data_IF_802221106803
#
_entry.id   IF_802221106803
#
_cell.length_a   1.000
_cell.length_b   1.000
_cell.length_c   1.000
_cell.angle_alpha   90.00
_cell.angle_beta   90.00
_cell.angle_gamma   90.00
#
_symmetry.space_group_name_H-M   'P 1'
#
loop_
_entity.id
_entity.type
_entity.pdbx_description
1 polymer ?
#
# COMPACT_ATOMS: atom_id res chain seq x y z
N UNK A 1 -5.33 9.98 -17.83
CA UNK A 1 -5.49 9.72 -16.59
C UNK A 1 -6.44 8.26 -16.19
N UNK A 2 -7.07 7.77 -16.82
CA UNK A 2 -7.88 6.44 -16.81
C UNK A 2 -7.06 5.20 -16.36
N UNK A 3 -5.68 5.08 -16.01
CA UNK A 3 -5.59 4.23 -15.37
C UNK A 3 -4.61 4.12 -13.74
N UNK A 4 -4.86 5.25 -13.36
CA UNK A 4 -4.05 5.33 -11.93
C UNK A 4 -4.95 5.07 -10.65
N UNK A 5 -6.40 4.74 -11.07
CA UNK A 5 -6.97 4.60 -9.58
C UNK A 5 -6.89 3.23 -9.81
N UNK A 6 -6.89 2.13 -10.77
CA UNK A 6 -6.49 0.87 -10.76
C UNK A 6 -4.65 1.11 -10.38
N UNK A 7 -4.09 1.32 -10.89
CA UNK A 7 -2.79 1.44 -10.74
C UNK A 7 -2.26 1.40 -8.69
N UNK A 8 -2.64 2.42 -8.40
CA UNK A 8 -2.82 2.19 -6.86
C UNK A 8 -3.43 1.07 -6.17
N UNK A 9 -3.82 0.40 -6.49
CA UNK A 9 -4.79 -1.24 -5.73
C UNK A 9 -4.36 -2.02 -6.98
N UNK A 10 -4.18 -1.53 -7.76
CA UNK A 10 -3.68 -3.14 -9.17
C UNK A 10 -1.67 -3.50 -9.08
N UNK A 11 -0.91 -1.62 -8.36
CA UNK A 11 0.79 -2.16 -8.38
C UNK A 11 0.88 -3.14 -7.35
N UNK A 12 -0.05 -3.09 -6.73
CA UNK A 12 0.24 -3.78 -5.50
C UNK A 12 0.39 -5.63 -5.94
N UNK A 13 -0.72 -5.71 -6.89
CA UNK A 13 -0.94 -7.26 -7.57
C UNK A 13 0.00 -7.52 -8.47
N UNK A 14 0.71 -6.69 -8.87
CA UNK A 14 2.11 -6.82 -9.94
C UNK A 14 3.49 -6.99 -9.57
N UNK A 15 3.42 -6.76 -8.54
CA UNK A 15 5.12 -6.98 -8.38
C UNK A 15 5.41 -8.19 -7.83
N UNK A 16 4.44 -9.78 -7.97
CA UNK A 16 4.83 -10.57 -7.82
C UNK A 16 4.88 -11.73 -8.99
N UNK A 17 4.90 -11.26 -9.87
CA UNK A 17 5.13 -12.19 -11.36
C UNK A 17 6.36 -11.50 -12.37
N UNK A 18 7.28 -12.22 -12.24
CA UNK A 18 8.69 -12.53 -12.92
C UNK A 18 8.51 -11.92 -14.54
N UNK A 19 9.27 -10.94 -14.47
CA UNK A 19 9.74 -10.58 -15.98
C UNK A 19 10.36 -11.77 -16.76
N UNK A 20 9.06 -11.92 -18.12
CA UNK A 20 9.16 -12.74 -19.15
C UNK A 20 9.55 -11.84 -20.25
N UNK A 21 10.80 -11.59 -20.45
CA UNK A 21 11.07 -10.56 -22.01
C UNK A 21 10.46 -11.56 -23.48
N UNK A 22 9.62 -10.72 -23.83
CA UNK A 22 8.55 -10.99 -25.01
C UNK A 22 9.43 -10.02 -26.27
N UNK A 23 9.43 -10.86 -27.43
CA UNK A 23 10.12 -9.76 -28.31
C UNK A 23 9.02 -9.07 -29.14
N UNK A 24 9.19 -7.81 -29.03
CA UNK A 24 8.50 -7.16 -30.07
C UNK A 24 9.08 -6.65 -31.25
N UNK A 25 9.03 -7.49 -32.23
CA UNK A 25 9.72 -7.00 -33.65
C UNK A 25 9.51 -5.54 -34.33
N UNK A 26 10.25 -5.09 -34.23
CA UNK A 26 10.62 -3.61 -35.15
C UNK A 26 9.57 -3.45 -36.40
N UNK A 27 8.79 -2.96 -36.85
CA UNK A 27 7.88 -2.71 -38.25
C UNK A 27 8.63 -1.36 -38.11
N UNK A 28 9.44 -0.65 -38.94
CA UNK A 28 10.23 0.95 -39.03
C UNK A 28 9.20 1.60 -39.45
N UNK A 29 9.61 2.68 -38.78
CA UNK A 29 9.95 4.31 -39.38
C UNK A 29 10.54 4.90 -39.26
N UNK A 30 11.51 5.10 -40.01
CA UNK A 30 12.47 6.55 -40.14
C UNK A 30 12.06 8.02 -40.24
N UNK A 31 11.63 8.31 -38.75
CA UNK A 31 11.73 9.52 -38.03
C UNK A 31 12.97 10.40 -37.44
N UNK A 32 13.51 10.88 -37.77
CA UNK A 32 14.73 12.03 -37.13
C UNK A 32 14.28 11.80 -35.72
N UNK A 33 14.82 11.28 -34.51
CA UNK A 33 14.61 11.61 -33.26
C UNK A 33 15.43 13.38 -33.28
N UNK A 34 14.36 14.50 -32.51
CA UNK A 34 15.00 15.21 -32.62
C UNK A 34 15.92 15.42 -31.15
N UNK A 35 16.85 15.56 -30.84
CA UNK A 35 17.53 15.68 -29.87
C UNK A 35 17.12 16.27 -28.25
N UNK A 36 16.53 17.30 -29.11
CA UNK A 36 16.25 18.22 -27.83
C UNK A 36 14.74 18.41 -26.95
N UNK A 37 13.84 17.39 -28.03
CA UNK A 37 12.82 16.90 -26.86
C UNK A 37 12.88 15.85 -25.80
N UNK A 38 13.89 15.31 -25.43
CA UNK A 38 14.41 14.40 -24.60
C UNK A 38 14.74 15.25 -23.66
N UNK A 39 15.75 16.09 -23.77
CA UNK A 39 16.53 17.05 -22.71
C UNK A 39 15.76 18.10 -21.79
N UNK A 40 14.42 18.58 -22.64
CA UNK A 40 13.47 18.99 -21.85
C UNK A 40 12.53 18.46 -21.51
N UNK A 41 11.94 17.29 -21.82
CA UNK A 41 11.17 16.37 -20.69
C UNK A 41 12.03 15.90 -19.47
N UNK A 42 13.26 15.84 -19.35
CA UNK A 42 14.23 15.07 -18.62
C UNK A 42 14.48 16.24 -17.54
N UNK A 43 14.66 17.51 -17.92
CA UNK A 43 14.38 18.76 -17.56
C UNK A 43 13.18 18.54 -16.52
N UNK A 44 11.89 19.03 -17.30
CA UNK A 44 10.96 18.99 -16.54
C UNK A 44 10.50 17.93 -15.46
N UNK A 45 11.21 16.67 -15.49
CA UNK A 45 11.12 15.75 -14.98
C UNK A 45 12.04 16.17 -13.21
N UNK A 46 13.16 16.53 -13.47
CA UNK A 46 13.69 16.81 -12.78
C UNK A 46 13.38 17.72 -11.41
N UNK A 47 12.82 18.96 -12.77
CA UNK A 47 12.21 20.04 -11.29
C UNK A 47 10.65 19.38 -11.09
N UNK A 48 9.76 18.32 -11.23
CA UNK A 48 9.07 18.09 -10.68
C UNK A 48 9.15 17.48 -9.46
N UNK A 49 9.99 16.51 -9.49
CA UNK A 49 10.85 15.76 -8.32
C UNK A 49 11.16 16.41 -7.42
N UNK A 50 12.43 17.68 -7.97
CA UNK A 50 12.56 18.68 -6.74
C UNK A 50 11.23 19.10 -6.09
N UNK A 51 10.23 19.95 -7.08
CA UNK A 51 9.30 20.65 -6.06
C UNK A 51 8.67 19.66 -5.10
N UNK A 52 8.18 18.46 -5.65
CA UNK A 52 7.81 17.32 -4.85
C UNK A 52 8.56 16.81 -3.41
N UNK A 53 10.01 16.65 -3.52
CA UNK A 53 10.80 16.56 -2.33
C UNK A 53 10.63 17.74 -1.60
N UNK A 54 10.95 18.97 -2.27
CA UNK A 54 11.00 19.68 -1.41
C UNK A 54 9.47 19.90 -0.25
N UNK A 55 8.55 19.73 -1.03
CA UNK A 55 7.10 19.71 -0.33
C UNK A 55 7.25 18.82 0.92
N UNK A 56 7.23 17.30 0.58
CA UNK A 56 7.34 16.78 1.27
C UNK A 56 8.57 16.84 2.41
N UNK A 57 9.56 17.50 2.41
CA UNK A 57 10.55 17.82 3.59
C UNK A 57 10.13 18.82 4.64
N UNK A 58 9.60 19.81 3.85
CA UNK A 58 8.84 20.87 4.21
C UNK A 58 7.59 20.61 5.27
N UNK A 59 6.52 19.46 4.64
CA UNK A 59 5.77 19.28 5.53
C UNK A 59 6.05 18.17 6.58
N UNK A 60 7.39 17.69 6.29
CA UNK A 60 7.71 16.37 7.42
C UNK A 60 8.11 17.45 8.61
N UNK A 61 9.00 18.29 7.97
CA UNK A 61 9.18 19.55 9.61
C UNK A 61 8.09 20.06 9.71
N UNK A 62 6.65 20.40 9.44
CA UNK A 62 5.68 20.75 10.11
C UNK A 62 5.52 19.97 11.24
N UNK A 63 4.93 19.18 10.69
CA UNK A 63 4.70 17.78 11.49
C UNK A 63 5.38 17.48 12.69
N UNK A 64 6.77 17.65 12.17
CA UNK A 64 7.38 17.05 13.91
C UNK A 64 7.59 17.70 14.71
N UNK A 65 7.31 19.04 14.19
CA UNK A 65 7.68 20.70 15.12
C UNK A 65 6.09 20.09 16.41
N UNK A 66 5.04 19.36 16.12
CA UNK A 66 4.22 19.49 16.88
C UNK A 66 4.43 18.24 18.14
N UNK A 67 5.11 17.78 17.78
CA UNK A 67 5.91 16.45 19.00
C UNK A 67 4.86 15.74 19.03
N UNK A 68 3.53 15.32 18.68
CA UNK A 68 2.49 14.17 18.48
C UNK A 68 3.15 12.90 17.90
N UNK A 69 2.73 11.96 18.51
CA UNK A 69 3.24 10.37 17.97
C UNK A 69 2.75 10.22 16.87
N UNK A 70 1.82 10.70 16.21
CA UNK A 70 1.63 10.44 14.93
C UNK A 70 2.44 11.33 13.92
N UNK A 71 1.98 12.24 13.95
CA UNK A 71 2.59 13.24 13.30
C UNK A 71 3.89 12.94 13.28
N UNK A 72 4.98 12.86 14.49
CA UNK A 72 5.90 12.62 14.13
C UNK A 72 6.63 11.06 13.65
N UNK A 73 5.47 9.95 13.40
CA UNK A 73 5.79 8.85 12.49
C UNK A 73 5.36 9.50 11.50
N UNK A 74 4.50 9.96 10.83
CA UNK A 74 4.21 10.65 9.96
C UNK A 74 5.24 11.28 8.91
N UNK A 75 5.95 12.52 9.99
CA UNK A 75 7.02 13.01 9.27
C UNK A 75 8.38 12.22 8.86
N UNK A 76 8.27 11.03 9.29
CA UNK A 76 9.36 10.12 9.28
C UNK A 76 9.42 9.79 8.09
N UNK A 77 8.18 9.12 8.12
CA UNK A 77 7.69 8.10 6.43
C UNK A 77 7.80 9.29 5.34
N UNK A 78 7.32 10.85 5.43
CA UNK A 78 7.25 12.00 4.16
C UNK A 78 8.99 12.11 4.43
N UNK A 79 10.14 12.28 5.24
CA UNK A 79 11.33 12.59 5.22
C UNK A 79 11.95 11.21 4.52
N UNK A 80 11.83 10.00 4.82
CA UNK A 80 11.79 9.14 3.84
C UNK A 80 11.55 9.02 2.35
N UNK A 81 10.69 9.15 2.00
CA UNK A 81 9.97 9.55 1.05
C UNK A 81 10.39 10.88 0.04
N UNK A 82 10.65 11.67 0.85
CA UNK A 82 11.91 12.35 0.25
C UNK A 82 13.31 12.22 -0.23
N UNK A 83 14.14 11.02 0.09
CA UNK A 83 14.89 10.85 0.41
C UNK A 83 15.40 10.06 -0.80
N UNK A 84 14.13 9.13 -1.26
CA UNK A 84 14.19 8.12 -2.30
C UNK A 84 14.79 8.72 -3.81
N UNK A 85 15.55 7.64 -4.18
CA UNK A 85 16.38 8.05 -5.67
C UNK A 85 15.58 8.07 -6.92
N UNK A 86 15.47 8.57 -8.13
CA UNK A 86 14.96 8.22 -9.13
C UNK A 86 15.12 6.95 -9.40
N UNK A 87 13.68 6.19 -10.00
CA UNK A 87 14.14 5.31 -10.54
C UNK A 87 14.51 5.18 -12.00
N UNK A 88 15.23 3.96 -12.00
CA UNK A 88 16.05 4.44 -13.56
C UNK A 88 15.35 4.61 -14.80
N UNK A 89 15.94 5.22 -15.68
CA UNK A 89 15.30 5.36 -17.12
C UNK A 89 15.47 4.64 -17.73
N UNK A 90 14.80 4.28 -18.92
CA UNK A 90 15.57 2.90 -19.95
C UNK A 90 16.57 3.48 -20.65
N UNK A 91 17.86 2.94 -20.45
CA UNK A 91 19.09 3.12 -21.07
C UNK A 91 20.04 3.72 -19.69
N UNK A 92 19.52 3.93 -18.75
CA UNK A 92 20.64 3.67 -17.91
C UNK A 92 21.43 2.85 -17.78
N UNK A 93 22.67 2.66 -17.22
CA UNK A 93 23.42 1.91 -17.25
C UNK A 93 23.52 2.00 -15.45
N UNK A 94 23.14 0.75 -15.30
CA UNK A 94 22.87 0.68 -13.37
C UNK A 94 24.32 0.05 -13.06
N UNK A 95 25.61 0.69 -13.04
CA UNK A 95 26.50 0.26 -13.05
C UNK A 95 27.03 0.10 -11.47
N UNK A 96 26.03 0.52 -10.31
CA UNK A 96 25.89 0.65 -8.85
C UNK A 96 24.85 -0.13 -8.60
N UNK A 97 25.15 -1.21 -7.66
CA UNK A 97 23.40 -2.32 -6.99
C UNK A 97 23.29 -1.32 -6.26
N UNK A 98 21.94 -0.95 -6.31
CA UNK A 98 21.39 -0.04 -5.07
C UNK A 98 21.37 -0.11 -3.45
N UNK A 99 22.34 -0.02 -3.34
CA UNK A 99 22.68 -0.69 -2.03
C UNK A 99 22.31 0.05 -0.92
N UNK A 100 20.89 0.24 -0.50
CA UNK A 100 20.26 0.97 0.94
C UNK A 100 20.54 2.21 0.64
N UNK A 101 19.00 2.45 0.90
CA UNK A 101 19.10 4.10 1.50
C UNK A 101 19.88 3.89 2.37
N UNK A 102 20.87 4.43 2.99
CA UNK A 102 21.44 5.04 4.33
C UNK A 102 20.03 5.48 5.01
N UNK A 103 20.61 4.77 6.31
CA UNK A 103 19.46 5.06 6.95
C UNK A 103 19.34 6.60 7.95
N UNK A 104 18.18 7.42 7.16
CA UNK A 104 18.45 8.84 7.35
C UNK A 104 18.06 8.76 8.85
N UNK A 105 19.49 9.55 9.63
CA UNK A 105 19.41 10.13 11.00
C UNK A 105 18.00 10.66 11.55
N UNK A 106 17.50 11.78 10.63
CA UNK A 106 16.24 12.48 11.31
C UNK A 106 15.05 11.70 10.90
N UNK A 107 14.60 10.94 10.17
CA UNK A 107 13.57 9.67 10.38
C UNK A 107 13.65 9.11 11.11
N UNK A 108 15.05 8.30 11.70
CA UNK A 108 14.94 7.27 12.92
C UNK A 108 14.49 8.30 14.18
N UNK A 109 15.39 9.69 14.23
CA UNK A 109 15.30 10.78 15.26
C UNK A 109 13.51 10.75 15.75
N UNK A 110 12.93 10.75 14.40
CA UNK A 110 11.14 11.45 14.58
C UNK A 110 10.86 10.16 15.35
N UNK A 111 11.23 8.65 14.08
CA UNK A 111 10.58 7.75 15.10
C UNK A 111 10.76 7.10 16.10
N UNK A 112 11.87 7.16 16.64
CA UNK A 112 12.41 7.02 18.26
C UNK A 112 11.64 8.07 18.93
N UNK A 113 11.33 9.26 18.98
CA UNK A 113 10.51 10.17 19.60
C UNK A 113 8.80 9.58 19.34
N UNK A 114 8.46 9.40 18.16
CA UNK A 114 7.04 8.38 18.11
C UNK A 114 7.09 7.69 18.94
N UNK A 115 7.68 6.71 18.89
CA UNK A 115 7.49 5.31 19.63
C UNK A 115 7.44 5.18 21.34
N UNK A 116 8.57 6.24 21.79
CA UNK A 116 8.63 6.89 23.27
C UNK A 116 6.92 7.44 23.63
N UNK A 117 6.21 7.94 22.73
CA UNK A 117 4.93 8.92 23.05
C UNK A 117 3.57 8.07 22.33
N UNK A 118 4.33 6.58 21.75
CA UNK A 118 2.76 6.44 21.31
C UNK A 118 1.77 5.76 22.09
N UNK A 119 2.30 5.20 22.78
CA UNK A 119 1.48 4.21 23.86
C UNK A 119 0.74 3.44 23.30
N UNK A 120 -0.60 3.38 23.63
CA UNK A 120 -1.97 1.95 23.09
C UNK A 120 -2.54 3.16 21.32
N UNK A 121 -1.79 4.52 20.76
CA UNK A 121 -2.37 5.03 19.96
C UNK A 121 -1.85 3.60 18.50
N UNK A 122 -3.10 3.44 17.96
CA UNK A 122 -3.23 1.84 17.35
C UNK A 122 -2.53 3.02 15.88
N UNK A 123 -3.10 4.29 15.19
CA UNK A 123 -2.55 4.63 13.98
C UNK A 123 -0.87 5.11 13.97
N UNK A 124 -0.19 5.68 15.54
CA UNK A 124 1.05 5.91 15.38
C UNK A 124 1.82 4.41 15.47
N UNK A 125 1.39 3.64 16.17
CA UNK A 125 1.90 2.41 15.78
C UNK A 125 2.12 1.91 14.49
N UNK A 126 0.84 1.76 13.92
CA UNK A 126 0.64 1.31 12.27
C UNK A 126 1.76 2.36 11.26
N UNK A 127 1.96 3.62 11.77
CA UNK A 127 2.77 4.24 10.83
C UNK A 127 4.04 3.81 11.56
N UNK A 128 4.54 3.61 12.66
CA UNK A 128 5.76 3.35 13.17
C UNK A 128 5.96 2.24 12.29
N UNK A 129 4.92 0.90 12.19
CA UNK A 129 5.35 -0.25 11.42
C UNK A 129 5.36 -0.04 10.27
N UNK A 130 4.98 0.61 9.48
CA UNK A 130 4.88 1.42 8.03
C UNK A 130 6.50 1.96 7.45
N UNK A 131 7.00 2.91 8.72
CA UNK A 131 7.76 3.96 8.30
C UNK A 131 9.44 2.87 8.39
N UNK A 132 9.52 1.69 8.33
CA UNK A 132 10.81 0.62 8.48
C UNK A 132 11.01 -0.09 6.94
N UNK A 133 11.38 0.79 6.33
CA UNK A 133 12.41 -0.49 5.20
C UNK A 133 12.19 -2.10 5.56
N UNK A 134 12.61 -2.71 6.93
CA UNK A 134 12.79 -3.83 7.30
C UNK A 134 12.20 -3.57 8.47
N UNK A 135 11.59 -5.08 9.04
CA UNK A 135 10.98 -4.65 10.58
C UNK A 135 12.18 -4.83 11.28
N UNK A 136 12.55 -3.75 12.23
CA UNK A 136 13.22 -3.24 13.11
C UNK A 136 12.78 -3.18 14.39
N UNK A 137 13.46 -2.95 15.86
CA UNK A 137 13.24 -2.92 16.86
C UNK A 137 12.26 -1.94 17.10
N UNK A 138 11.99 -0.90 16.61
CA UNK A 138 10.74 0.19 17.07
C UNK A 138 9.78 -0.19 16.11
N UNK A 139 9.68 -0.64 15.12
CA UNK A 139 8.33 -1.43 14.37
C UNK A 139 7.69 -2.85 15.26
N UNK A 140 8.54 -3.34 16.01
CA UNK A 140 8.47 -4.89 16.68
C UNK A 140 7.82 -4.48 17.84
N UNK A 141 8.51 -3.63 18.65
CA UNK A 141 7.92 -2.69 19.26
C UNK A 141 6.31 -2.54 19.35
N UNK A 142 5.93 -1.44 18.47
CA UNK A 142 4.74 -0.83 17.70
C UNK A 142 4.12 -2.02 17.16
N UNK A 143 4.50 -2.76 17.15
CA UNK A 143 3.34 -4.09 16.91
C UNK A 143 3.08 -4.81 17.95
N UNK A 144 4.01 -4.87 18.94
CA UNK A 144 3.59 -5.20 19.78
C UNK A 144 2.78 -4.72 20.73
N UNK A 145 2.75 -3.25 21.00
CA UNK A 145 1.91 -2.29 21.55
C UNK A 145 0.35 -2.41 20.71
N UNK A 146 0.61 -2.21 19.71
CA UNK A 146 -0.81 -2.57 18.57
C UNK A 146 -1.25 -3.67 19.43
N UNK A 147 -0.88 -4.86 19.01
CA UNK A 147 -1.37 -6.06 20.19
C UNK A 147 -2.01 -6.22 21.03
N UNK A 148 -1.07 -5.45 21.97
CA UNK A 148 -1.76 -4.93 23.55
C UNK A 148 -2.92 -4.27 23.40
N UNK A 149 -3.50 -3.58 22.40
CA UNK A 149 -4.60 -2.64 23.08
C UNK A 149 -5.39 -3.12 22.17
N UNK A 150 -4.96 -3.66 21.04
CA UNK A 150 -6.14 -4.87 20.37
C UNK A 150 -5.61 -6.47 20.09
N UNK A 151 -6.26 -6.92 21.89
CA UNK A 151 -5.55 -8.18 21.50
C UNK A 151 -6.42 -9.30 20.59
N UNK A 152 -7.73 -9.18 20.81
CA UNK A 152 -8.52 -10.42 20.06
C UNK A 152 -8.52 -9.43 17.81
N UNK A 153 -7.65 -8.77 17.66
CA UNK A 153 -7.34 -8.39 16.52
C UNK A 153 -5.97 -9.09 15.98
N UNK A 154 -5.99 -9.58 14.84
CA UNK A 154 -5.01 -10.82 14.02
C UNK A 154 -3.99 -9.94 13.99
N UNK A 155 -4.16 -8.88 12.69
CA UNK A 155 -3.32 -7.95 12.29
C UNK A 155 -1.90 -7.89 12.69
N UNK A 156 -1.89 -6.95 14.01
CA UNK A 156 -0.08 -6.88 14.67
C UNK A 156 0.05 -8.14 14.78
N UNK A 157 -0.39 -9.79 15.34
CA UNK A 157 0.22 -10.73 15.50
C UNK A 157 1.07 -10.87 14.22
N UNK A 158 0.09 -11.16 13.18
CA UNK A 158 0.75 -11.48 11.71
C UNK A 158 2.41 -10.47 11.32
N UNK A 159 2.49 -9.34 12.47
CA UNK A 159 3.59 -8.16 11.91
C UNK A 159 4.61 -9.11 12.52
N UNK A 160 4.43 -9.43 13.55
CA UNK A 160 5.45 -9.81 14.86
C UNK A 160 6.10 -10.55 14.14
N UNK A 161 7.82 -10.33 13.93
CA UNK A 161 9.18 -10.81 12.93
C UNK A 161 9.87 -12.01 14.58
N UNK A 162 9.69 -11.20 15.80
CA UNK A 162 10.47 -11.73 16.57
C UNK A 162 9.82 -13.24 17.15
N UNK A 163 8.84 -13.53 16.67
CA UNK A 163 8.68 -14.52 16.76
C UNK A 163 9.00 -15.95 15.88
N UNK A 164 9.12 -17.38 16.21
CA UNK A 164 8.86 -18.26 15.32
C UNK A 164 7.69 -18.53 14.25
N UNK A 165 7.46 -18.97 13.52
CA UNK A 165 6.53 -18.34 12.28
C UNK A 165 5.40 -19.49 12.78
N UNK A 166 5.29 -20.79 13.50
CA UNK A 166 4.30 -21.73 13.81
C UNK A 166 3.58 -21.17 15.96
N UNK A 167 4.36 -20.12 16.05
CA UNK A 167 3.88 -19.86 16.84
C UNK A 167 3.49 -18.33 16.88
N UNK A 168 3.54 -17.28 15.95
CA UNK A 168 3.15 -16.59 15.07
C UNK A 168 1.60 -16.99 14.67
N UNK A 169 1.52 -18.00 13.93
CA UNK A 169 0.21 -18.71 13.21
C UNK A 169 -0.78 -19.27 14.37
N UNK A 170 -0.02 -19.74 15.30
CA UNK A 170 -1.32 -20.15 16.33
C UNK A 170 -1.77 -18.99 17.05
N UNK A 171 -0.76 -18.07 17.36
CA UNK A 171 -1.33 -16.77 18.17
C UNK A 171 -1.97 -16.53 16.94
N UNK A 172 -2.16 -16.17 16.19
CA UNK A 172 -2.92 -15.17 15.18
C UNK A 172 -4.36 -15.84 14.89
N UNK A 173 -4.49 -17.82 14.91
CA UNK A 173 -5.20 -18.40 15.01
C UNK A 173 -6.43 -18.09 15.89
N UNK A 174 -6.16 -18.14 16.73
CA UNK A 174 -6.73 -17.69 18.08
C UNK A 174 -7.08 -16.44 18.30
N UNK A 175 -7.29 -15.19 17.60
CA UNK A 175 -7.82 -14.33 17.85
C UNK A 175 -8.83 -13.96 16.97
N UNK A 176 -9.78 -13.49 17.16
CA UNK A 176 -11.16 -13.25 16.44
C UNK A 176 -11.62 -12.46 14.77
N UNK A 177 -10.56 -11.49 15.18
CA UNK A 177 -10.80 -10.72 13.66
C UNK A 177 -9.73 -10.31 12.98
N UNK A 178 -9.52 -9.75 11.72
CA UNK A 178 -8.50 -8.98 11.18
C UNK A 178 -9.06 -7.91 11.00
N UNK A 179 -8.46 -6.75 11.41
CA UNK A 179 -8.51 -5.31 11.03
C UNK A 179 -7.30 -4.45 10.75
N UNK A 180 -6.84 -4.43 9.83
CA UNK A 180 -5.25 -3.31 9.77
C UNK A 180 -5.68 -2.18 9.86
N UNK A 181 -6.79 -1.46 10.24
CA UNK A 181 -6.64 0.04 10.83
C UNK A 181 -6.57 0.89 9.27
N UNK A 182 -6.10 0.07 8.41
CA UNK A 182 -5.90 0.40 7.12
C UNK A 182 -6.37 2.50 6.77
N UNK A 183 -7.84 2.00 6.41
CA UNK A 183 -8.61 3.02 6.62
C UNK A 183 -8.74 4.35 7.18
N UNK A 184 -8.83 4.00 8.72
CA UNK A 184 -8.97 5.06 9.59
C UNK A 184 -7.27 5.56 9.53
N UNK A 185 -6.02 4.96 9.58
CA UNK A 185 -5.04 5.69 8.96
C UNK A 185 -5.10 6.36 7.95
N UNK A 186 -5.34 5.95 6.41
CA UNK A 186 -5.68 6.43 5.67
C UNK A 186 -6.13 7.93 5.40
N UNK A 187 -7.81 7.83 6.34
CA UNK A 187 -7.89 9.41 6.56
C UNK A 187 -7.69 10.20 7.70
N UNK A 188 -6.75 9.52 8.30
CA UNK A 188 -5.97 10.73 9.29
C UNK A 188 -4.97 11.02 8.60
N UNK A 189 -4.46 10.17 8.20
CA UNK A 189 -2.93 11.06 6.93
C UNK A 189 -3.28 12.03 5.98
N UNK A 190 -4.20 11.64 4.97
CA UNK A 190 -5.31 12.17 4.57
C UNK A 190 -4.98 14.04 5.00
N UNK A 191 -6.16 13.96 6.09
CA UNK A 191 -6.50 15.13 7.02
C UNK A 191 -5.52 15.68 7.64
N UNK A 192 -4.37 15.20 7.96
CA UNK A 192 -2.88 15.81 7.96
C UNK A 192 -2.32 16.27 7.46
N UNK A 193 -2.27 15.78 5.88
CA UNK A 193 -1.73 16.25 4.64
C UNK A 193 -2.13 17.55 4.41
N UNK A 194 -3.69 17.40 4.36
CA UNK A 194 -4.38 18.43 3.81
C UNK A 194 -4.57 20.08 4.49
N UNK A 195 -4.17 19.87 5.79
CA UNK A 195 -3.74 21.36 6.70
C UNK A 195 -2.45 21.28 6.49
N UNK A 196 -1.48 20.96 5.61
CA UNK A 196 -0.15 21.63 4.73
C UNK A 196 -0.61 21.49 3.12
N UNK A 197 -1.10 21.96 2.42
CA UNK A 197 -1.51 21.87 1.14
C UNK A 197 0.02 22.36 0.51
N UNK A 198 0.26 21.21 -0.85
CA UNK A 198 1.16 21.28 -1.30
C UNK A 198 0.50 22.55 -2.72
N UNK A 199 1.42 23.29 -2.76
CA UNK A 199 1.12 24.28 -4.39
C UNK A 199 0.77 23.64 -5.80
N UNK A 200 0.51 24.42 -6.21
CA UNK A 200 -0.21 24.13 -7.67
C UNK A 200 0.65 23.00 -8.43
N UNK A 201 2.13 23.58 -8.56
CA UNK A 201 2.95 23.16 -9.34
C UNK A 201 3.26 21.67 -8.57
N UNK A 202 3.68 21.26 -7.38
CA UNK A 202 3.83 20.34 -6.79
C UNK A 202 2.83 19.20 -7.14
N UNK A 203 1.45 19.62 -6.97
CA UNK A 203 0.10 18.78 -7.52
C UNK A 203 -0.14 18.33 -9.04
N UNK A 204 0.87 19.48 -10.27
CA UNK A 204 0.90 18.77 -11.13
C UNK A 204 1.49 18.21 -11.30
N UNK A 205 2.88 17.82 -10.76
CA UNK A 205 3.66 16.62 -11.07
C UNK A 205 2.91 15.53 -10.68
N UNK A 206 2.11 14.97 -10.14
CA UNK A 206 1.98 13.56 -9.85
C UNK A 206 0.23 13.24 -11.18
N UNK A 207 -0.23 14.45 -11.70
CA UNK A 207 -1.48 13.97 -12.53
C UNK A 207 -0.91 14.40 -14.16
N UNK A 208 0.12 14.40 -14.50
CA UNK A 208 0.40 14.09 -15.84
C UNK A 208 0.16 15.32 -16.61
N UNK A 209 0.22 16.16 -15.56
CA UNK A 209 0.23 17.98 -16.13
C UNK A 209 -1.22 18.41 -15.81
N UNK A 210 -2.21 17.42 -15.80
CA UNK A 210 -3.75 18.00 -15.15
C UNK A 210 -3.99 18.66 -13.74
N UNK A 211 -4.07 19.58 -13.12
CA UNK A 211 -4.11 20.26 -12.42
C UNK A 211 -5.00 19.19 -11.13
N UNK A 212 -4.57 18.48 -10.13
CA UNK A 212 -5.28 17.78 -9.00
C UNK A 212 -5.98 18.61 -8.13
N UNK A 213 -6.74 18.47 -7.21
CA UNK A 213 -7.75 19.08 -6.75
C UNK A 213 -6.32 18.54 -5.31
N UNK A 214 -6.62 19.79 -4.18
CA UNK A 214 -5.07 19.70 -3.16
C UNK A 214 -5.83 17.98 -2.17
N UNK A 215 -7.16 17.93 -2.12
CA UNK A 215 -7.80 16.86 -1.46
C UNK A 215 -7.22 15.81 -2.28
N UNK A 216 -7.54 15.56 -2.89
CA UNK A 216 -6.85 14.63 -4.11
C UNK A 216 -5.09 14.20 -3.69
N UNK A 217 -4.66 15.01 -3.90
CA UNK A 217 -3.53 14.79 -3.95
C UNK A 217 -2.70 14.26 -2.71
N UNK A 218 -3.29 14.93 -1.63
CA UNK A 218 -3.29 14.84 -0.14
C UNK A 218 -3.50 13.44 0.24
N UNK A 219 -4.50 12.65 -0.44
CA UNK A 219 -5.24 11.30 -0.31
C UNK A 219 -4.69 10.14 -1.32
N UNK A 220 -4.14 10.71 -2.46
CA UNK A 220 -3.22 9.89 -3.49
C UNK A 220 -1.56 9.72 -2.61
N UNK A 221 -0.88 10.48 -1.74
CA UNK A 221 0.24 10.68 -1.52
C UNK A 221 -0.16 9.95 0.23
N UNK A 222 -1.24 9.91 0.58
CA UNK A 222 -1.28 9.41 1.49
C UNK A 222 -1.66 7.55 1.05
N UNK A 223 -2.40 7.82 0.23
CA UNK A 223 -2.01 5.84 -0.39
C UNK A 223 -0.88 5.67 -0.55
N UNK A 224 -0.11 6.20 -1.44
CA UNK A 224 1.08 5.99 -1.62
C UNK A 224 2.11 5.50 -0.72
N UNK A 225 2.07 6.60 0.17
CA UNK A 225 2.68 6.38 1.45
C UNK A 225 2.57 4.84 2.59
N UNK A 226 1.54 4.74 2.17
CA UNK A 226 0.50 3.35 3.04
C UNK A 226 1.15 2.47 2.07
N UNK A 227 0.99 1.92 0.83
CA UNK A 227 1.20 0.83 0.18
C UNK A 227 2.29 0.80 -0.22
N UNK A 228 3.41 1.64 -0.28
CA UNK A 228 4.99 1.37 -0.60
C UNK A 228 5.27 0.86 1.19
N UNK A 229 4.97 0.40 2.14
CA UNK A 229 5.39 -0.15 3.48
C UNK A 229 4.05 -0.35 4.52
N UNK A 230 2.98 -0.98 3.72
CA UNK A 230 2.04 -1.72 4.75
C UNK A 230 2.27 -3.37 4.29
N UNK A 231 3.18 -3.54 3.22
CA UNK A 231 3.48 -5.28 3.62
C UNK A 231 4.45 -5.78 4.12
N UNK A 232 4.82 -5.92 5.36
CA UNK A 232 6.02 -7.25 5.57
C UNK A 232 5.58 -8.42 4.44
N UNK A 233 6.54 -8.60 4.19
CA UNK A 233 6.89 -9.91 3.27
C UNK A 233 5.57 -11.22 3.98
N UNK A 234 4.57 -11.48 3.40
CA UNK A 234 3.64 -12.46 3.62
C UNK A 234 4.45 -13.59 2.89
N UNK A 235 5.34 -13.46 2.21
CA UNK A 235 6.29 -14.68 1.75
C UNK A 235 6.94 -15.54 3.12
N UNK A 236 7.54 -14.69 4.17
CA UNK A 236 7.07 -16.07 5.30
C UNK A 236 6.41 -16.54 5.55
N UNK A 237 5.05 -16.17 5.80
CA UNK A 237 3.69 -16.88 5.81
C UNK A 237 3.64 -17.77 5.00
N UNK A 238 3.58 -17.63 3.89
CA UNK A 238 3.39 -18.63 2.54
C UNK A 238 4.10 -19.65 2.69
N UNK A 239 5.34 -19.21 3.01
CA UNK A 239 6.46 -20.34 2.82
C UNK A 239 6.29 -21.32 4.44
N UNK A 240 6.00 -20.75 5.77
CA UNK A 240 5.90 -21.58 6.81
C UNK A 240 4.39 -22.41 6.14
N UNK A 241 3.60 -21.74 5.67
CA UNK A 241 2.24 -23.07 5.44
C UNK A 241 2.98 -24.11 4.57
N UNK A 242 3.38 -24.16 3.42
CA UNK A 242 3.77 -24.90 2.40
C UNK A 242 4.50 -26.14 2.93
N UNK A 243 5.42 -25.73 3.96
CA UNK A 243 5.99 -26.91 4.56
C UNK A 243 5.41 -26.90 5.86
N UNK A 244 4.42 -26.98 6.41
CA UNK A 244 3.81 -26.92 7.56
C UNK A 244 3.17 -28.36 8.13
N UNK A 245 3.69 -28.78 9.50
CA UNK A 245 3.51 -30.25 9.79
C UNK A 245 1.74 -30.69 9.64
N UNK A 246 1.00 -31.28 10.12
CA UNK A 246 -0.52 -31.86 10.22
C UNK A 246 -1.54 -30.85 10.71
N UNK A 247 -0.52 -30.30 12.11
CA UNK A 247 -0.83 -29.72 13.32
C UNK A 247 -1.10 -27.95 12.72
N UNK A 248 -0.32 -27.62 12.19
CA UNK A 248 0.43 -26.43 11.42
C UNK A 248 -0.55 -25.86 10.27
N UNK A 249 -0.76 -27.16 9.51
CA UNK A 249 -1.73 -27.13 8.20
C UNK A 249 -3.01 -26.56 8.96
N UNK A 250 -3.49 -27.38 9.47
CA UNK A 250 -5.14 -26.78 10.33
C UNK A 250 -5.05 -25.21 10.66
N UNK A 251 -4.28 -24.91 11.30
CA UNK A 251 -4.04 -23.15 11.53
C UNK A 251 -3.78 -22.28 10.58
N UNK A 252 -2.72 -23.08 9.32
CA UNK A 252 -3.12 -22.25 7.83
C UNK A 252 -4.24 -21.72 7.33
N UNK A 253 -4.69 -23.25 7.06
CA UNK A 253 -6.48 -23.06 6.66
C UNK A 253 -7.14 -22.20 7.58
N UNK A 254 -7.24 -22.11 8.87
CA UNK A 254 -7.97 -20.98 9.68
C UNK A 254 -7.59 -19.81 9.30
N UNK A 255 -6.58 -19.40 9.13
CA UNK A 255 -5.48 -18.72 8.87
C UNK A 255 -6.09 -18.24 7.74
N UNK A 256 -6.13 -18.48 6.72
CA UNK A 256 -6.41 -18.14 4.99
C UNK A 256 -7.90 -18.28 4.76
N UNK A 257 -8.85 -18.53 5.61
CA UNK A 257 -10.13 -18.78 5.52
C UNK A 257 -11.10 -17.23 6.28
N UNK A 258 -9.78 -17.14 7.85
CA UNK A 258 -9.98 -15.23 8.08
C UNK A 258 -9.48 -14.16 7.20
N UNK A 259 -8.04 -14.51 5.90
CA UNK A 259 -7.97 -13.55 5.56
C UNK A 259 -8.84 -13.12 4.63
N UNK A 260 -9.25 -14.33 3.83
CA UNK A 260 -10.37 -13.99 2.96
C UNK A 260 -11.87 -13.13 3.71
N UNK A 261 -11.66 -13.21 4.93
CA UNK A 261 -12.98 -12.15 5.53
C UNK A 261 -12.14 -10.09 5.47
N UNK A 262 -10.74 -10.36 5.37
CA UNK A 262 -10.31 -9.31 5.79
C UNK A 262 -10.65 -7.99 5.37
N UNK A 263 -10.35 -6.49 5.86
CA UNK A 263 -11.16 -5.38 5.60
C UNK A 263 -10.90 -4.64 4.47
N UNK A 264 -9.19 -5.36 3.96
CA UNK A 264 -8.42 -4.86 2.36
C UNK A 264 -8.43 -6.26 1.35
N UNK A 265 -8.40 -5.60 0.11
CA UNK A 265 -8.65 -6.42 -1.05
C UNK A 265 -7.53 -7.15 -1.07
N UNK A 266 -6.09 -6.68 -1.11
CA UNK A 266 -4.72 -7.58 -0.92
C UNK A 266 -4.50 -8.47 0.22
N UNK A 267 -5.43 -8.50 1.46
CA UNK A 267 -5.08 -9.52 2.19
C UNK A 267 -6.19 -10.73 2.17
N UNK A 268 -7.02 -10.09 1.77
CA UNK A 268 -8.06 -11.48 0.56
C UNK A 268 -7.34 -11.89 -0.27
N UNK A 269 -6.86 -11.16 -1.32
CA UNK A 269 -5.93 -11.89 -2.03
C UNK A 269 -4.89 -13.00 -1.25
N UNK A 270 -4.13 -12.72 -0.24
CA UNK A 270 -3.23 -13.35 0.36
C UNK A 270 -3.70 -14.57 0.75
N UNK A 271 -5.13 -14.62 1.39
CA UNK A 271 -6.06 -15.41 1.97
C UNK A 271 -6.36 -16.67 1.06
N UNK A 272 -6.65 -16.01 0.01
CA UNK A 272 -7.08 -16.83 -1.33
C UNK A 272 -5.33 -17.62 -1.49
N UNK A 273 -4.40 -16.71 -2.20
CA UNK A 273 -3.20 -17.39 -2.49
C UNK A 273 -2.46 -18.39 -1.65
N UNK A 274 -2.88 -18.36 0.02
CA UNK A 274 -2.22 -19.25 1.14
C UNK A 274 -3.25 -20.78 1.03
N UNK A 275 -4.50 -20.32 0.75
CA UNK A 275 -5.10 -21.50 0.40
C UNK A 275 -5.57 -22.70 -0.82
N UNK A 276 -4.86 -21.97 -2.01
CA UNK A 276 -4.33 -22.55 -3.11
C UNK A 276 -3.62 -23.30 -2.59
N UNK A 277 -1.92 -22.83 -1.92
CA UNK A 277 -0.94 -23.62 -1.48
C UNK A 277 -1.64 -25.18 -0.79
N UNK A 278 -2.05 -24.73 -0.10
CA UNK A 278 -2.65 -25.99 1.06
C UNK A 278 -3.52 -27.25 0.31
N UNK A 279 -3.68 -27.23 -1.38
CA UNK A 279 -4.71 -27.60 -1.75
C UNK A 279 -6.45 -27.47 -1.61
N UNK A 280 -6.44 -26.27 -0.75
CA UNK A 280 -7.73 -26.29 -0.05
C UNK A 280 -8.67 -25.11 -0.42
N UNK A 281 -8.41 -24.72 -1.76
CA UNK A 281 -8.81 -23.61 -2.11
C UNK A 281 -10.18 -23.45 -2.06
N UNK A 282 -10.76 -22.41 -1.76
CA UNK A 282 -12.00 -21.90 -1.70
C UNK A 282 -12.20 -21.00 -3.25
N UNK A 283 -12.62 -22.03 -4.13
CA UNK A 283 -12.75 -21.57 -5.69
C UNK A 283 -13.92 -20.51 -5.73
N UNK A 284 -15.00 -20.55 -5.02
CA UNK A 284 -16.07 -19.46 -4.60
C UNK A 284 -15.69 -17.87 -4.39
N UNK A 285 -14.96 -17.88 -2.94
CA UNK A 285 -13.99 -16.98 -2.74
C UNK A 285 -13.04 -16.28 -3.37
N UNK A 286 -11.81 -16.76 -3.80
CA UNK A 286 -11.12 -17.02 -5.25
C UNK A 286 -11.53 -16.20 -6.45
N UNK A 287 -12.70 -16.85 -6.80
CA UNK A 287 -13.43 -16.17 -7.99
C UNK A 287 -14.22 -14.98 -7.53
N UNK A 288 -14.67 -14.68 -6.27
CA UNK A 288 -15.21 -13.15 -5.97
C UNK A 288 -14.07 -12.30 -5.77
N UNK A 289 -12.88 -12.50 -5.57
CA UNK A 289 -11.29 -11.47 -4.98
C UNK A 289 -11.28 -11.41 -6.30
N UNK A 290 -10.66 -12.24 -7.54
CA UNK A 290 -10.51 -11.61 -9.28
C UNK A 290 -11.68 -10.88 -9.50
N UNK A 291 -12.93 -11.50 -9.29
CA UNK A 291 -14.16 -10.38 -9.81
C UNK A 291 -13.82 -9.07 -9.55
N UNK A 292 -14.05 -8.92 -7.98
CA UNK A 292 -13.63 -7.88 -8.02
C UNK A 292 -12.53 -7.00 -8.09
N UNK A 293 -11.74 -7.64 -8.65
CA UNK A 293 -10.41 -6.43 -8.95
C UNK A 293 -10.51 -6.07 -10.64
N UNK A 294 -11.50 -6.94 -11.61
CA UNK A 294 -11.71 -6.96 -12.63
C UNK A 294 -12.93 -5.64 -12.85
N UNK A 295 -14.03 -5.70 -11.99
CA UNK A 295 -15.14 -5.10 -11.78
C UNK A 295 -14.76 -3.51 -11.24
N UNK A 296 -13.52 -4.05 -10.70
CA UNK A 296 -13.54 -1.86 -10.64
C UNK A 296 -12.82 -1.49 -11.77
N UNK A 297 -11.57 -2.01 -12.17
CA UNK A 297 -11.28 -1.16 -13.35
C UNK A 297 -12.32 -0.84 -14.48
N UNK A 298 -13.61 -1.57 -14.68
CA UNK A 298 -14.49 -1.27 -15.25
C UNK A 298 -15.27 0.20 -14.59
N UNK A 299 -15.72 0.13 -12.91
CA UNK A 299 -16.22 1.31 -12.86
C UNK A 299 -15.41 2.43 -12.50
N UNK A 300 -14.00 3.11 -12.98
CA UNK A 300 -13.70 3.49 -13.16
C UNK A 300 -14.29 5.09 -14.15
N UNK A 301 -14.86 5.62 -13.77
CA UNK A 301 -16.05 6.52 -14.26
C UNK A 301 -14.91 7.92 -14.93
N UNK A 302 -15.03 8.67 -15.37
CA UNK A 302 -14.61 10.40 -15.86
C UNK A 302 -14.36 10.64 -14.43
N UNK A 303 -15.35 10.39 -13.87
CA UNK A 303 -15.71 10.93 -12.16
C UNK A 303 -14.76 10.77 -10.90
N UNK A 304 -14.54 9.29 -11.35
CA UNK A 304 -14.17 8.49 -10.39
C UNK A 304 -13.46 8.74 -9.27
N UNK A 305 -12.86 9.69 -9.28
CA UNK A 305 -11.96 10.47 -8.32
C UNK A 305 -12.75 11.14 -6.95
N UNK A 306 -13.49 11.74 -8.11
CA UNK A 306 -14.53 12.81 -7.05
C UNK A 306 -15.79 11.93 -6.21
N UNK A 307 -16.09 10.65 -6.88
CA UNK A 307 -17.06 9.77 -6.31
C UNK A 307 -15.75 8.66 -5.15
N UNK A 308 -14.33 8.27 -5.51
CA UNK A 308 -13.62 7.84 -4.41
C UNK A 308 -13.83 8.73 -3.07
N UNK A 309 -13.13 10.14 -3.26
CA UNK A 309 -13.05 11.52 -2.35
C UNK A 309 -14.81 11.14 -1.13
N UNK A 310 -15.57 10.96 -2.25
CA UNK A 310 -17.01 11.31 -0.97
C UNK A 310 -17.15 10.11 -0.42
N UNK A 311 -17.08 8.99 -1.07
CA UNK A 311 -17.10 7.76 0.03
C UNK A 311 -15.98 7.65 0.93
N UNK A 312 -14.50 8.38 0.70
CA UNK A 312 -13.61 7.95 1.55
C UNK A 312 -13.96 8.99 2.91
N UNK A 313 -14.77 10.32 2.65
CA UNK A 313 -15.70 11.06 3.70
C UNK A 313 -16.47 10.30 4.26
N UNK A 314 -17.28 9.39 3.64
CA UNK A 314 -18.12 8.54 4.68
C UNK A 314 -17.71 7.83 6.02
N UNK A 315 -17.95 8.47 6.72
CA UNK A 315 -17.10 7.54 8.24
C UNK A 315 -18.27 6.32 8.43
N UNK A 316 -19.46 5.66 7.66
CA UNK A 316 -20.22 4.77 7.68
C UNK A 316 -19.16 3.38 7.35
N UNK A 317 -18.50 3.73 6.22
CA UNK A 317 -17.12 3.26 5.03
C UNK A 317 -16.48 3.01 6.18
N UNK A 318 -15.94 1.64 6.42
CA UNK A 318 -14.94 1.40 7.56
C UNK A 318 -13.59 1.03 6.71
N UNK A 319 -13.95 -0.49 5.80
CA UNK A 319 -12.85 -0.73 5.17
C UNK A 319 -12.88 -0.83 3.60
N UNK A 320 -11.75 -0.85 3.23
CA UNK A 320 -11.75 -0.76 1.66
C UNK A 320 -12.77 -2.23 1.23
N UNK A 321 -13.05 -2.77 1.10
CA UNK A 321 -14.36 -4.01 1.11
C UNK A 321 -15.51 -3.00 1.21
N UNK A 322 -16.19 -2.34 1.82
CA UNK A 322 -17.05 -1.58 2.03
C UNK A 322 -17.20 -0.15 1.00
N UNK A 323 -15.69 0.45 0.71
CA UNK A 323 -15.68 1.52 -0.35
C UNK A 323 -15.79 0.81 -1.83
N UNK A 324 -15.21 -0.46 -1.76
CA UNK A 324 -15.45 -0.95 -3.39
C UNK A 324 -16.75 -1.29 -3.65
N UNK A 325 -17.29 -2.00 -3.03
CA UNK A 325 -18.57 -2.26 -2.73
C UNK A 325 -19.56 -1.50 -3.18
N UNK A 326 -19.70 0.00 -2.61
CA UNK A 326 -20.33 0.81 -2.72
C UNK A 326 -19.99 1.81 -4.26
N UNK A 327 -18.31 1.69 -4.46
CA UNK A 327 -18.45 2.29 -5.91
C UNK A 327 -19.04 1.36 -7.11
N UNK A 328 -18.97 -0.20 -6.59
CA UNK A 328 -19.08 -1.15 -7.78
C UNK A 328 -20.77 -1.07 -7.79
N UNK A 329 -21.38 -0.72 -7.01
CA UNK A 329 -23.15 -0.72 -6.71
C UNK A 329 -23.56 0.46 -7.28
N UNK A 330 -22.60 1.95 -6.96
CA UNK A 330 -23.19 3.51 -7.45
C UNK A 330 -22.87 3.05 -9.28
N UNK A 331 -21.82 2.52 -9.21
CA UNK A 331 -21.55 2.21 -11.20
C UNK A 331 -22.41 1.29 -11.50
N UNK A 332 -23.30 0.88 -10.92
CA UNK A 332 -24.51 -0.69 -11.22
C UNK A 332 -23.60 -1.50 -11.61
N UNK A 333 -22.42 -2.33 -11.13
CA UNK A 333 -22.11 -3.27 -11.34
C UNK A 333 -22.27 -4.19 -10.12
N UNK A 334 -22.48 -5.81 -10.50
CA UNK A 334 -23.07 -6.65 -9.45
C UNK A 334 -21.63 -6.97 -8.76
N UNK A 335 -22.02 -7.52 -7.44
CA UNK A 335 -20.60 -7.67 -5.99
C UNK A 335 -20.30 -9.29 -6.53
N UNK A 336 -21.30 -10.22 -6.67
CA UNK A 336 -21.30 -10.92 -6.80
C UNK A 336 -20.60 -11.59 -8.41
N UNK A 337 -19.62 -12.09 -9.16
CA UNK A 337 -19.80 -12.49 -10.26
C UNK A 337 -20.93 -13.11 -11.05
N UNK A 338 -20.75 -12.69 -12.44
CA UNK A 338 -21.73 -13.47 -13.13
C UNK A 338 -21.46 -14.92 -13.24
N UNK A 339 -22.73 -16.03 -13.33
CA UNK A 339 -22.48 -17.18 -13.45
C UNK A 339 -21.44 -17.98 -14.10
N UNK A 340 -21.54 -17.24 -15.43
CA UNK A 340 -20.52 -17.34 -16.52
C UNK A 340 -19.36 -16.91 -16.59
N UNK A 341 -19.20 -15.73 -15.71
CA UNK A 341 -17.96 -14.90 -15.43
C UNK A 341 -16.72 -16.15 -15.37
N UNK A 342 -15.56 -16.53 -15.59
CA UNK A 342 -14.25 -16.52 -15.32
C UNK A 342 -13.32 -15.92 -14.79
N UNK A 343 -12.21 -15.89 -13.69
CA UNK A 343 -11.09 -15.04 -14.10
C UNK A 343 -10.16 -15.39 -15.64
N UNK A 344 -9.69 -13.51 -15.50
CA UNK A 344 -8.88 -14.22 -16.72
C UNK A 344 -7.51 -14.88 -16.19
N UNK A 345 -7.09 -15.76 -17.26
CA UNK A 345 -5.90 -16.65 -17.26
C UNK A 345 -4.68 -16.10 -17.49
N UNK A 346 -3.51 -15.77 -16.59
CA UNK A 346 -2.68 -14.27 -16.28
C UNK A 346 -0.99 -15.77 -17.21
#
# INVERSE_FOLDING_TARGET
MRGWIAAGLVVLAIASTRTDAGDLESSGTDGWLHPSAGVEESHAAADRRAAQQAYLRRTAGALAQTDRPRELALAALLHQAAAHPAPPQPGDVIDTPVTGVQSDGIARDWRERAAARAGDDVIANVLLIAGADKMDGISQDAAQRWADAQPDNRAPWLLRTDMPVDAMLQAAAERRHYDSVHFQTLRWMRDALAAHPADARTRASTGGGAPMGERVYATMLALGLYSANAAPGYSRLAGGCTSATPELQVACRSLAGQLLESDTLIMRSIGSAIALRLDAPDVEATRAVAWRTHAMQRATAPDGERQFMRLLDDTSIRTEIELQARMLSDAGIPLVPPADWTPPTH
#
